data_IF_628922620088
#
_entry.id   IF_628922620088
#
_cell.length_a   1.000
_cell.length_b   1.000
_cell.length_c   1.000
_cell.angle_alpha   90.00
_cell.angle_beta   90.00
_cell.angle_gamma   90.00
#
_symmetry.space_group_name_H-M   'P 1'
#
loop_
_entity.id
_entity.type
_entity.pdbx_description
1 polymer ?
#
# COMPACT_ATOMS: atom_id res chain seq x y z
N UNK A 1 13.88 13.65 3.53
CA UNK A 1 13.16 13.77 2.34
C UNK A 1 11.69 14.40 2.34
N UNK A 2 11.35 15.19 3.01
CA UNK A 2 10.47 16.01 2.60
C UNK A 2 10.03 16.43 1.31
N UNK A 3 8.84 16.88 0.70
CA UNK A 3 8.60 16.49 -0.57
C UNK A 3 8.90 15.75 -2.14
N UNK A 4 10.11 15.23 -1.29
CA UNK A 4 10.54 14.31 -2.72
C UNK A 4 9.76 13.56 -3.50
N UNK A 5 8.77 12.73 -2.86
CA UNK A 5 7.72 11.76 -3.12
C UNK A 5 8.64 10.54 -3.27
N UNK A 6 9.57 10.54 -2.25
CA UNK A 6 10.59 9.43 -2.24
C UNK A 6 10.28 7.97 -0.83
N UNK A 7 9.45 8.61 -0.15
CA UNK A 7 9.76 7.60 1.38
C UNK A 7 8.27 6.67 1.22
N UNK A 8 8.69 5.51 1.35
CA UNK A 8 8.03 4.13 1.86
C UNK A 8 6.76 4.84 2.91
N UNK A 9 5.25 4.77 2.11
CA UNK A 9 4.65 5.12 3.04
C UNK A 9 3.78 4.06 3.84
N UNK A 10 4.53 2.82 3.54
CA UNK A 10 3.63 1.77 4.38
C UNK A 10 3.50 1.84 6.19
N UNK A 11 4.48 2.31 6.54
CA UNK A 11 4.84 2.31 8.17
C UNK A 11 2.94 2.70 8.67
N UNK A 12 3.66 3.79 8.27
CA UNK A 12 2.29 4.68 8.48
C UNK A 12 0.84 4.47 8.52
N UNK A 13 0.85 3.58 6.98
CA UNK A 13 -0.12 3.01 6.50
C UNK A 13 -0.54 2.28 7.58
N UNK A 14 0.14 1.13 7.92
CA UNK A 14 -0.43 0.22 9.14
C UNK A 14 -0.70 0.23 10.14
N UNK A 15 -0.13 1.71 10.95
CA UNK A 15 -0.57 2.69 11.68
C UNK A 15 -2.00 2.59 11.86
N UNK A 16 -2.44 3.37 10.71
CA UNK A 16 -3.38 3.33 9.87
C UNK A 16 -4.58 2.01 10.11
N UNK A 17 -4.20 0.94 9.85
CA UNK A 17 -4.54 -0.28 9.79
C UNK A 17 -5.12 -0.97 11.47
N UNK A 18 -3.91 -0.63 12.33
CA UNK A 18 -3.94 -0.53 13.40
C UNK A 18 -4.60 0.34 14.48
N UNK A 19 -5.29 1.76 14.00
CA UNK A 19 -6.17 2.29 14.72
C UNK A 19 -7.60 1.87 13.90
N UNK A 20 -7.48 1.55 12.82
CA UNK A 20 -8.73 1.40 12.37
C UNK A 20 -9.51 -0.16 13.18
N UNK A 21 -8.31 -0.83 13.59
CA UNK A 21 -8.66 -1.98 14.65
C UNK A 21 -8.92 -1.69 15.89
N UNK A 22 -8.25 -0.57 16.51
CA UNK A 22 -8.96 -0.08 17.89
C UNK A 22 -10.30 0.96 17.36
N UNK A 23 -10.70 0.98 16.64
CA UNK A 23 -11.96 1.61 16.43
C UNK A 23 -13.33 0.72 16.18
N UNK A 24 -12.93 -0.81 15.96
CA UNK A 24 -13.46 -1.97 15.29
C UNK A 24 -13.98 -1.35 14.10
N UNK A 25 -13.44 -0.99 13.63
CA UNK A 25 -13.42 -0.80 12.12
C UNK A 25 -13.12 -1.99 11.06
N UNK A 26 -13.69 -3.32 11.62
CA UNK A 26 -12.59 -4.82 10.90
C UNK A 26 -12.80 -4.92 9.17
N UNK A 27 -13.82 -4.64 8.62
CA UNK A 27 -13.63 -4.69 7.57
C UNK A 27 -13.02 -3.69 6.81
N UNK A 28 -12.75 -2.43 6.84
CA UNK A 28 -12.05 -1.50 6.29
C UNK A 28 -10.38 -1.73 6.87
N UNK A 29 -10.09 -2.16 8.04
CA UNK A 29 -9.11 -2.76 8.43
C UNK A 29 -7.96 -3.72 7.65
N UNK A 30 -9.23 -4.56 7.38
CA UNK A 30 -8.54 -6.22 6.47
C UNK A 30 -8.83 -5.51 5.01
N UNK A 31 -9.98 -4.63 4.45
CA UNK A 31 -9.52 -4.10 3.20
C UNK A 31 -8.18 -3.34 3.23
N UNK A 32 -7.55 -2.42 3.46
CA UNK A 32 -6.45 -2.11 3.80
C UNK A 32 -5.12 -2.90 3.66
N UNK A 33 -5.40 -3.64 4.72
CA UNK A 33 -3.90 -4.61 5.15
C UNK A 33 -4.01 -5.29 4.11
N UNK A 34 -4.81 -6.39 3.32
CA UNK A 34 -4.89 -6.96 2.43
C UNK A 34 -4.29 -6.31 0.93
N UNK A 35 -5.25 -5.03 0.95
CA UNK A 35 -4.29 -4.44 -0.13
C UNK A 35 -2.70 -3.93 -0.66
N UNK A 36 -2.34 -3.81 0.88
CA UNK A 36 -1.06 -3.52 1.45
C UNK A 36 -0.27 -5.01 1.31
N UNK A 37 -0.54 -5.74 1.97
CA UNK A 37 0.20 -7.40 2.27
C UNK A 37 0.41 -7.59 -0.30
N UNK A 38 -0.60 -7.25 -0.89
CA UNK A 38 -1.08 -7.19 -2.00
C UNK A 38 0.41 -6.76 -3.19
N UNK A 39 -0.11 -5.67 -2.63
CA UNK A 39 1.46 -4.51 -3.09
C UNK A 39 2.98 -5.25 -3.15
N UNK A 40 3.09 -5.58 -1.68
CA UNK A 40 4.17 -6.22 -1.23
C UNK A 40 4.33 -7.80 -2.09
N UNK A 41 3.73 -8.23 -1.91
CA UNK A 41 3.83 -9.52 -2.58
C UNK A 41 3.90 -9.59 -4.54
N UNK A 42 3.48 -8.32 -4.88
CA UNK A 42 4.01 -8.04 -6.24
C UNK A 42 4.96 -7.72 -6.32
N UNK A 43 5.61 -6.61 -5.75
CA UNK A 43 6.44 -5.65 -5.81
C UNK A 43 7.10 -5.17 -6.83
N UNK A 44 5.90 -4.60 -7.50
CA UNK A 44 5.85 -3.90 -8.78
C UNK A 44 5.85 -2.29 -8.38
N UNK A 45 5.03 -1.75 -7.32
CA UNK A 45 4.63 -0.17 -7.14
C UNK A 45 5.57 -0.27 -5.67
N UNK A 46 6.56 -0.75 -5.75
CA UNK A 46 7.25 -0.38 -4.36
C UNK A 46 8.41 1.15 -4.37
N UNK A 47 8.61 1.32 -3.41
CA UNK A 47 9.67 2.42 -3.08
C UNK A 47 11.32 1.76 -3.15
N UNK A 48 11.90 2.60 -3.55
CA UNK A 48 13.72 2.30 -3.86
C UNK A 48 13.80 0.89 -2.86
N UNK A 49 13.91 1.32 -1.16
CA UNK A 49 13.87 0.72 0.07
C UNK A 49 13.09 -0.84 -0.66
N UNK A 50 12.22 -0.79 -0.53
CA UNK A 50 11.63 -1.91 -0.78
C UNK A 50 12.05 -3.06 -1.48
N UNK A 51 13.04 -2.74 -3.17
CA UNK A 51 13.63 -3.50 -4.23
C UNK A 51 14.48 -3.90 -3.68
N UNK A 52 15.06 -5.56 -4.34
CA UNK A 52 16.34 -5.55 -4.11
C UNK A 52 17.66 -5.48 -4.09
N UNK A 53 17.82 -4.55 -5.24
CA UNK A 53 17.98 -3.52 -5.57
C UNK A 53 17.84 -1.90 -5.62
N UNK A 54 18.32 -1.51 -4.42
CA UNK A 54 18.04 -0.07 -4.30
C UNK A 54 18.20 0.71 -5.34
N UNK A 55 18.87 0.78 -6.46
CA UNK A 55 19.26 1.48 -7.71
C UNK A 55 18.46 1.02 -8.82
N UNK A 56 17.60 -0.29 -8.21
CA UNK A 56 16.67 -0.54 -9.60
C UNK A 56 15.84 0.57 -10.50
N UNK A 57 15.34 0.95 -11.49
CA UNK A 57 14.95 1.95 -12.10
C UNK A 57 12.81 1.93 -11.95
N UNK A 58 12.86 0.48 -11.55
CA UNK A 58 11.36 0.58 -11.59
C UNK A 58 10.77 0.60 -9.91
N UNK A 59 11.67 1.36 -9.18
CA UNK A 59 11.01 1.69 -7.89
C UNK A 59 10.59 2.85 -8.12
N UNK A 60 9.22 2.88 -7.75
CA UNK A 60 8.14 4.37 -7.79
C UNK A 60 8.54 5.12 -6.48
N UNK A 61 7.20 6.37 -6.62
CA UNK A 61 7.23 7.27 -5.19
C UNK A 61 6.38 6.89 -4.72
N UNK A 62 6.58 7.65 -3.32
CA UNK A 62 5.04 7.69 -2.31
C UNK A 62 3.79 7.87 -2.90
N UNK A 63 3.68 8.26 -3.39
CA UNK A 63 2.00 8.74 -4.30
C UNK A 63 1.96 7.71 -5.28
N UNK A 64 2.92 6.76 -6.05
CA UNK A 64 2.46 5.67 -6.69
C UNK A 64 2.22 4.11 -6.37
N UNK A 65 3.10 4.39 -4.91
CA UNK A 65 2.76 3.53 -4.04
C UNK A 65 1.18 3.45 -3.27
N UNK A 66 1.24 4.59 -3.18
CA UNK A 66 -0.46 5.11 -2.35
C UNK A 66 -1.83 4.46 -3.66
N UNK A 67 -1.64 5.11 -4.35
CA UNK A 67 -2.53 4.59 -6.04
C UNK A 67 -2.25 3.60 -6.29
N UNK A 68 -1.71 2.96 -5.93
CA UNK A 68 -1.45 1.19 -6.14
C UNK A 68 -2.43 0.24 -5.30
N UNK A 69 -2.25 1.02 -3.92
CA UNK A 69 -2.87 0.57 -2.89
C UNK A 69 -4.70 1.24 -2.83
N UNK A 70 -4.75 2.17 -3.57
CA UNK A 70 -5.78 2.15 -3.51
C UNK A 70 -6.63 1.74 -5.02
N UNK A 71 -6.27 1.35 -5.94
CA UNK A 71 -6.57 0.45 -7.01
C UNK A 71 -6.70 -0.72 -6.47
N UNK A 72 -6.03 -1.44 -5.50
CA UNK A 72 -6.40 -2.57 -5.05
C UNK A 72 -7.86 -2.76 -3.71
N UNK A 73 -7.69 -1.67 -3.50
CA UNK A 73 -8.71 -1.69 -2.45
C UNK A 73 -9.88 -1.38 -2.96
N UNK A 74 -10.49 -0.77 -4.16
CA UNK A 74 -11.18 -1.01 -5.44
C UNK A 74 -12.10 -1.75 -5.94
N UNK A 75 -10.83 -3.02 -6.58
CA UNK A 75 -11.09 -3.75 -7.02
C UNK A 75 -11.50 -4.95 -6.23
N UNK A 76 -11.29 -4.69 -4.70
CA UNK A 76 -11.64 -5.85 -3.52
C UNK A 76 -13.00 -5.33 -2.89
N UNK A 77 -13.39 -4.15 -3.35
CA UNK A 77 -14.74 -3.91 -3.21
C UNK A 77 -15.49 -4.01 -4.04
N UNK A 78 -15.39 -3.84 -5.16
CA UNK A 78 -16.47 -4.73 -6.17
C UNK A 78 -16.67 -6.14 -6.25
N UNK A 79 -17.95 -6.52 -6.50
CA UNK A 79 -18.48 -7.92 -6.51
C UNK A 79 -17.90 -8.37 -7.39
N UNK A 80 -17.42 -9.36 -7.74
CA UNK A 80 -16.47 -9.96 -8.83
C UNK A 80 -17.84 -10.62 -9.51
N UNK A 81 -18.47 -9.95 -10.45
CA UNK A 81 -19.57 -10.14 -11.13
C UNK A 81 -19.76 -12.05 -11.67
N UNK A 82 -20.31 -12.89 -11.13
CA UNK A 82 -20.56 -14.02 -11.70
C UNK A 82 -21.01 -14.09 -13.02
#
# INVERSE_FOLDING_TARGET
YAGLNRINPMAMMLSGVMMLRHLQETYAANLLEGAIAETIREGRSVTYDMKADRNDPTAVGTTEVADAIVEKIEKARTPTAI
#
